data_IF_998923425106
#
_entry.id   IF_998923425106
#
_cell.length_a   1.000
_cell.length_b   1.000
_cell.length_c   1.000
_cell.angle_alpha   90.00
_cell.angle_beta   90.00
_cell.angle_gamma   90.00
#
_symmetry.space_group_name_H-M   'P 1'
#
loop_
_entity.id
_entity.type
_entity.pdbx_description
1 polymer ?
#
# COMPACT_ATOMS: atom_id res chain seq x y z
N UNK A 1 -7.02 15.42 -8.58
CA UNK A 1 -6.64 14.31 -7.83
C UNK A 1 -5.62 14.58 -6.82
N UNK A 2 -4.82 14.19 -6.03
CA UNK A 2 -3.79 14.15 -5.13
C UNK A 2 -2.78 12.51 -6.40
N UNK A 3 -1.92 12.74 -6.71
CA UNK A 3 -1.32 11.38 -6.97
C UNK A 3 -0.55 10.48 -5.47
N UNK A 4 -0.69 9.31 -5.86
CA UNK A 4 -0.34 8.12 -4.90
C UNK A 4 0.56 8.46 -4.78
N UNK A 5 2.23 8.97 -5.94
CA UNK A 5 3.27 8.74 -5.40
C UNK A 5 3.96 9.33 -6.47
N UNK A 6 5.50 9.55 -6.74
CA UNK A 6 5.76 9.48 -7.78
C UNK A 6 6.94 8.39 -8.55
N UNK A 7 6.85 7.66 -9.37
CA UNK A 7 7.70 6.66 -9.95
C UNK A 7 8.37 7.29 -11.29
N UNK A 8 9.96 7.10 -11.24
CA UNK A 8 11.12 6.49 -12.00
C UNK A 8 10.68 5.19 -12.38
N UNK A 9 10.46 4.89 -13.56
CA UNK A 9 10.49 3.54 -14.49
C UNK A 9 11.31 3.77 -15.30
N UNK A 10 12.44 2.52 -15.03
CA UNK A 10 13.79 2.50 -16.20
C UNK A 10 13.47 1.21 -17.18
N UNK A 11 13.11 1.37 -18.24
CA UNK A 11 12.64 -0.08 -19.65
C UNK A 11 12.79 0.19 -20.47
N UNK A 12 14.20 -0.53 -21.02
CA UNK A 12 14.24 -0.31 -22.68
C UNK A 12 13.27 -0.69 -23.85
N UNK A 13 12.59 -1.64 -23.20
CA UNK A 13 11.43 -2.56 -24.53
C UNK A 13 10.56 -1.66 -24.01
N UNK A 14 9.94 -0.65 -24.84
CA UNK A 14 8.87 0.26 -25.32
C UNK A 14 7.36 0.00 -24.95
N UNK A 15 7.29 -1.54 -25.81
CA UNK A 15 5.78 -2.02 -25.42
C UNK A 15 6.13 -2.33 -24.19
N UNK A 16 6.75 -2.59 -23.34
CA UNK A 16 6.73 -3.36 -21.81
C UNK A 16 6.33 -1.96 -20.50
N UNK A 17 7.86 -1.24 -21.01
CA UNK A 17 7.40 -0.01 -20.48
C UNK A 17 5.90 1.06 -20.84
N UNK A 18 5.47 0.92 -21.80
CA UNK A 18 4.11 1.56 -22.08
C UNK A 18 2.99 1.14 -21.44
N UNK A 19 2.86 0.07 -21.55
CA UNK A 19 1.89 -1.23 -20.89
C UNK A 19 2.10 -0.96 -19.07
N UNK A 20 3.22 -0.73 -18.28
CA UNK A 20 3.60 -0.39 -17.19
C UNK A 20 3.01 0.61 -16.59
N UNK A 21 3.82 1.24 -17.27
CA UNK A 21 3.23 3.36 -17.57
C UNK A 21 1.85 3.83 -17.47
N UNK A 22 0.53 2.70 -18.11
CA UNK A 22 -0.43 2.94 -18.41
C UNK A 22 -1.17 2.29 -17.06
N UNK A 23 -0.59 0.91 -16.69
CA UNK A 23 -1.32 0.49 -15.71
C UNK A 23 -1.16 1.33 -14.01
N UNK A 24 0.30 2.33 -13.90
CA UNK A 24 0.30 2.76 -13.06
C UNK A 24 -0.26 3.87 -13.28
N UNK A 25 -0.16 4.61 -13.32
CA UNK A 25 -0.86 5.71 -14.61
C UNK A 25 -2.33 5.50 -13.89
N UNK A 26 -3.18 4.37 -14.34
CA UNK A 26 -5.16 4.27 -14.15
C UNK A 26 -4.94 4.19 -12.77
N UNK A 27 -4.15 2.94 -12.02
CA UNK A 27 -3.85 3.25 -10.39
C UNK A 27 -3.66 5.00 -9.66
N UNK A 28 -3.68 5.16 -10.39
CA UNK A 28 -3.44 7.21 -9.67
C UNK A 28 -1.81 7.07 -9.32
N UNK A 29 -0.53 6.65 -9.80
CA UNK A 29 0.89 7.13 -9.81
C UNK A 29 0.95 8.15 -10.37
N UNK A 30 2.15 8.78 -10.89
CA UNK A 30 2.49 9.71 -11.34
C UNK A 30 3.88 9.14 -12.13
N UNK A 31 3.93 8.83 -12.90
CA UNK A 31 4.83 7.87 -13.89
C UNK A 31 6.06 8.74 -14.48
N UNK A 32 7.53 8.57 -14.45
CA UNK A 32 8.34 9.12 -15.22
C UNK A 32 9.19 7.84 -15.98
N UNK A 33 9.02 7.57 -17.50
CA UNK A 33 9.32 6.72 -18.67
C UNK A 33 11.01 7.49 -18.83
N UNK A 34 11.95 6.51 -18.53
CA UNK A 34 13.32 6.51 -18.88
C UNK A 34 13.14 5.49 -19.78
N UNK A 35 14.45 5.51 -21.21
CA UNK A 35 14.58 4.47 -21.88
C UNK A 35 15.87 3.83 -21.79
N UNK A 36 16.64 4.78 -21.03
CA UNK A 36 17.99 4.37 -20.70
C UNK A 36 18.52 4.53 -19.66
N UNK A 37 19.63 4.49 -19.35
CA UNK A 37 20.08 4.89 -18.13
C UNK A 37 20.85 6.31 -17.82
N UNK A 38 21.33 6.86 -18.55
CA UNK A 38 21.28 8.03 -19.05
C UNK A 38 20.12 9.00 -18.55
N UNK A 39 19.44 8.53 -19.71
CA UNK A 39 17.46 9.43 -18.98
C UNK A 39 17.10 9.27 -17.79
N UNK A 40 17.28 7.94 -16.97
CA UNK A 40 17.56 7.63 -15.41
C UNK A 40 17.95 8.64 -14.84
N UNK A 41 19.04 8.59 -14.93
CA UNK A 41 19.87 9.16 -14.05
C UNK A 41 19.52 11.17 -14.44
N UNK A 42 19.22 11.72 -15.09
CA UNK A 42 18.89 12.98 -15.51
C UNK A 42 17.60 13.60 -14.75
N UNK A 43 16.64 12.04 -14.80
CA UNK A 43 15.34 12.55 -14.27
C UNK A 43 15.19 12.30 -12.63
N UNK A 44 16.46 11.42 -12.18
CA UNK A 44 16.73 10.96 -10.73
C UNK A 44 17.19 12.40 -9.98
N UNK A 45 18.08 13.17 -10.86
CA UNK A 45 18.55 14.34 -10.60
C UNK A 45 17.57 15.65 -10.46
N UNK A 46 16.75 15.78 -11.39
CA UNK A 46 15.83 16.57 -11.59
C UNK A 46 14.85 17.07 -10.45
N UNK A 47 14.61 15.69 -9.84
CA UNK A 47 13.42 15.63 -8.91
C UNK A 47 13.53 14.61 -8.36
N UNK A 48 13.09 14.21 -6.90
CA UNK A 48 12.84 13.56 -6.09
C UNK A 48 11.81 12.31 -6.71
N UNK A 49 11.72 10.90 -6.61
CA UNK A 49 10.84 10.03 -6.62
C UNK A 49 10.52 9.37 -5.41
N UNK A 50 9.24 8.66 -5.27
CA UNK A 50 9.19 7.61 -3.62
C UNK A 50 9.28 6.42 -4.23
N UNK A 51 9.20 5.79 -5.67
CA UNK A 51 10.15 4.66 -5.76
C UNK A 51 10.85 4.72 -7.18
N UNK A 52 12.05 3.79 -7.16
CA UNK A 52 12.85 3.11 -8.77
C UNK A 52 11.65 1.81 -8.90
N UNK A 53 11.39 2.01 -10.47
CA UNK A 53 11.40 0.50 -11.14
C UNK A 53 12.21 0.61 -12.12
N UNK A 54 13.39 -0.43 -11.54
CA UNK A 54 14.53 -0.38 -12.94
C UNK A 54 14.70 -1.47 -13.54
N UNK A 55 14.79 -1.82 -14.78
CA UNK A 55 15.03 -3.07 -15.49
C UNK A 55 16.68 -2.68 -15.40
N UNK A 56 17.39 -3.98 -15.18
CA UNK A 56 18.92 -4.04 -14.90
C UNK A 56 19.30 -3.77 -16.31
N UNK A 57 18.86 -4.73 -17.21
CA UNK A 57 19.64 -5.13 -18.73
C UNK A 57 18.90 -3.60 -19.50
N UNK A 58 19.49 -2.64 -18.92
CA UNK A 58 19.06 -1.44 -20.56
C UNK A 58 20.49 -0.64 -20.48
N UNK A 59 20.24 0.20 -22.24
CA UNK A 59 21.26 0.88 -22.62
C UNK A 59 21.95 1.60 -21.88
N UNK A 60 23.36 1.71 -22.18
CA UNK A 60 24.40 2.71 -21.38
C UNK A 60 25.43 2.30 -20.03
N UNK A 61 23.68 3.20 -18.85
CA UNK A 61 24.01 2.53 -17.48
C UNK A 61 23.27 1.87 -17.22
N UNK A 62 23.68 0.57 -16.79
CA UNK A 62 22.57 -0.71 -15.86
C UNK A 62 22.22 -0.30 -14.94
N UNK A 63 21.01 -0.85 -14.29
CA UNK A 63 20.13 -0.71 -13.32
C UNK A 63 20.89 -0.83 -12.08
N UNK A 64 21.95 -1.66 -11.76
CA UNK A 64 22.84 -1.89 -10.64
C UNK A 64 23.90 -0.64 -10.81
N UNK A 65 24.18 -0.23 -11.74
CA UNK A 65 25.67 0.52 -11.60
C UNK A 65 24.80 2.11 -11.70
N UNK A 66 23.38 2.22 -12.18
CA UNK A 66 22.57 3.38 -11.77
C UNK A 66 22.24 3.79 -10.14
N UNK A 67 21.68 2.37 -9.65
CA UNK A 67 21.73 2.70 -8.28
C UNK A 67 22.44 2.70 -7.39
N UNK A 68 24.08 2.14 -7.79
CA UNK A 68 24.97 2.45 -6.68
C UNK A 68 25.72 3.51 -7.04
N UNK A 69 25.42 4.70 -8.10
CA UNK A 69 25.77 6.05 -8.01
C UNK A 69 24.45 6.73 -7.57
N UNK A 70 23.19 6.78 -7.27
CA UNK A 70 22.14 7.28 -6.53
C UNK A 70 22.68 6.78 -4.97
N UNK A 71 22.91 6.11 -4.57
CA UNK A 71 23.59 5.26 -3.54
C UNK A 71 24.14 6.36 -2.62
N UNK A 72 25.81 6.59 -3.82
CA UNK A 72 27.00 7.42 -3.44
C UNK A 72 26.81 8.66 -3.52
N UNK A 73 25.05 9.17 -3.71
CA UNK A 73 24.90 10.16 -3.69
C UNK A 73 23.72 10.58 -2.45
N UNK A 74 23.80 9.61 -1.67
CA UNK A 74 22.74 9.46 -0.46
C UNK A 74 21.38 9.56 -0.62
N UNK A 75 20.99 9.25 -2.55
CA UNK A 75 19.71 9.02 -2.49
C UNK A 75 18.98 7.54 -1.63
N UNK A 76 18.19 7.63 -1.27
CA UNK A 76 17.59 6.48 -0.36
C UNK A 76 16.72 5.80 -0.66
N UNK A 77 15.80 6.05 -2.06
CA UNK A 77 14.54 6.07 -2.62
C UNK A 77 14.26 4.22 -2.92
N UNK A 78 13.31 3.71 -2.02
CA UNK A 78 13.36 2.62 -2.61
C UNK A 78 13.30 1.83 -3.81
N UNK A 79 13.42 1.00 -4.21
CA UNK A 79 13.72 0.35 -5.67
C UNK A 79 13.65 -0.75 -5.62
N UNK A 80 12.36 -1.43 -6.72
CA UNK A 80 12.24 -2.71 -7.17
C UNK A 80 13.01 -2.88 -8.57
N UNK A 81 13.59 -3.72 -8.40
CA UNK A 81 14.42 -4.23 -9.54
C UNK A 81 13.48 -5.43 -10.87
N UNK A 82 13.62 -4.93 -12.24
CA UNK A 82 13.20 -6.02 -12.67
C UNK A 82 14.35 -6.53 -13.39
N UNK A 83 14.16 -8.24 -13.69
CA UNK A 83 15.09 -8.78 -14.64
C UNK A 83 14.82 -9.86 -15.43
N UNK A 84 15.31 -10.27 -16.45
CA UNK A 84 15.02 -11.58 -17.14
C UNK A 84 15.86 -12.64 -16.26
N UNK A 85 17.37 -12.03 -15.90
CA UNK A 85 18.52 -13.10 -14.70
C UNK A 85 18.45 -12.96 -13.71
N UNK A 86 18.23 -14.23 -13.06
CA UNK A 86 17.69 -13.95 -11.76
C UNK A 86 18.76 -15.45 -11.38
N UNK A 87 19.60 -15.52 -11.00
CA UNK A 87 20.81 -16.00 -10.71
C UNK A 87 21.30 -15.26 -9.29
N UNK A 88 21.29 -16.17 -8.34
CA UNK A 88 21.33 -15.67 -6.86
C UNK A 88 22.08 -14.92 -6.55
N UNK A 89 23.45 -14.36 -7.53
CA UNK A 89 24.55 -13.65 -7.36
C UNK A 89 23.69 -12.19 -7.85
N UNK A 90 23.09 -12.02 -8.94
CA UNK A 90 22.65 -11.18 -8.81
C UNK A 90 21.06 -10.04 -8.47
N UNK A 91 20.68 -11.55 -7.53
CA UNK A 91 19.77 -10.87 -6.89
C UNK A 91 20.47 -10.57 -4.96
N UNK A 92 21.62 -11.40 -5.06
CA UNK A 92 22.05 -10.98 -3.81
C UNK A 92 23.02 -9.43 -3.83
N UNK A 93 23.75 -8.93 -5.59
CA UNK A 93 24.11 -7.73 -5.22
C UNK A 93 23.21 -6.79 -5.27
N UNK A 94 21.77 -7.22 -5.99
CA UNK A 94 20.76 -5.58 -5.59
C UNK A 94 20.08 -5.71 -4.61
N UNK A 95 20.12 -6.41 -3.55
CA UNK A 95 19.81 -6.30 -2.20
C UNK A 95 21.02 -5.76 -1.43
N UNK A 96 22.44 -6.28 -1.64
CA UNK A 96 23.41 -5.65 -1.24
C UNK A 96 23.40 -3.96 -1.66
N UNK A 97 23.36 -3.46 -2.73
CA UNK A 97 22.75 -1.69 -3.22
C UNK A 97 21.92 -1.46 -2.44
N UNK A 98 20.90 -2.09 -1.57
CA UNK A 98 19.91 -1.62 -0.91
C UNK A 98 18.40 -1.58 -2.09
N UNK A 99 18.84 -1.96 -2.93
CA UNK A 99 17.27 -2.82 -3.16
C UNK A 99 15.96 -3.54 -2.69
N UNK A 100 14.46 -3.09 -2.61
CA UNK A 100 14.03 -3.66 -1.68
C UNK A 100 12.98 -5.32 -1.97
N UNK A 101 13.20 -5.16 -3.61
CA UNK A 101 12.53 -6.04 -3.87
C UNK A 101 13.20 -6.04 -5.27
N UNK A 102 12.73 -7.66 -5.89
CA UNK A 102 13.45 -8.09 -7.30
C UNK A 102 11.92 -8.73 -8.15
N UNK A 103 11.56 -8.40 -9.16
CA UNK A 103 10.60 -9.10 -10.09
C UNK A 103 11.18 -9.68 -11.39
N UNK A 104 10.96 -10.66 -11.74
CA UNK A 104 11.68 -11.86 -12.71
C UNK A 104 10.88 -11.90 -13.83
N UNK A 105 11.75 -11.30 -15.25
CA UNK A 105 10.97 -11.26 -16.74
C UNK A 105 10.51 -13.00 -16.96
N UNK A 106 9.96 -13.79 -17.31
CA UNK A 106 8.41 -13.01 -17.80
C UNK A 106 7.17 -12.91 -16.40
N UNK A 107 6.69 -11.87 -15.92
CA UNK A 107 5.78 -11.17 -15.21
C UNK A 107 4.51 -11.03 -15.84
N UNK A 108 3.42 -10.69 -14.58
CA UNK A 108 2.07 -10.01 -15.60
C UNK A 108 2.42 -8.59 -14.25
N UNK A 109 1.82 -7.73 -15.54
CA UNK A 109 1.87 -6.09 -15.14
C UNK A 109 1.29 -5.94 -13.51
N UNK A 110 0.49 -6.71 -13.34
CA UNK A 110 -0.56 -6.86 -12.45
C UNK A 110 0.57 -7.14 -10.99
N UNK A 111 1.36 -7.95 -10.98
CA UNK A 111 2.70 -8.70 -10.38
C UNK A 111 3.21 -7.11 -9.88
N UNK A 112 3.28 -6.13 -10.54
CA UNK A 112 4.38 -5.29 -10.43
C UNK A 112 3.62 -4.35 -10.07
N UNK A 113 2.60 -3.67 -10.25
CA UNK A 113 1.28 -3.17 -9.41
C UNK A 113 1.08 -3.14 -8.34
N UNK A 114 1.06 -4.98 -7.44
CA UNK A 114 0.74 -5.16 -5.85
C UNK A 114 2.11 -4.72 -5.45
N UNK A 115 3.20 -5.02 -5.82
CA UNK A 115 4.41 -4.59 -5.56
C UNK A 115 4.85 -3.13 -4.91
N UNK A 116 4.61 -2.49 -6.17
CA UNK A 116 4.35 -0.81 -5.86
C UNK A 116 3.06 -0.74 -5.15
N UNK A 117 2.24 -1.15 -4.86
CA UNK A 117 1.22 -0.78 -3.91
C UNK A 117 1.93 -1.10 -2.65
N UNK A 118 2.26 -2.47 -2.54
CA UNK A 118 2.61 -2.87 -1.09
C UNK A 118 3.73 -1.82 -0.68
N UNK A 119 4.78 -1.21 -1.75
CA UNK A 119 6.30 0.17 -1.52
C UNK A 119 5.13 1.22 -1.05
N UNK A 120 4.95 1.61 -2.05
CA UNK A 120 4.40 3.09 -2.33
C UNK A 120 2.79 3.16 -1.60
N UNK A 121 1.94 1.96 -1.42
CA UNK A 121 0.58 1.50 -0.81
C UNK A 121 0.43 2.46 0.36
N UNK A 122 -0.23 3.55 0.09
CA UNK A 122 -0.32 4.78 1.51
C UNK A 122 0.31 4.43 2.10
N UNK A 123 1.05 5.26 2.85
CA UNK A 123 0.98 5.55 4.85
C UNK A 123 -0.52 5.42 4.95
N UNK A 124 -1.43 4.63 4.48
CA UNK A 124 -2.74 4.36 5.63
C UNK A 124 -2.29 5.53 7.23
N UNK A 125 -2.36 6.63 6.57
CA UNK A 125 -2.31 7.74 7.78
C UNK A 125 -3.26 6.91 9.38
N UNK A 126 -2.60 6.30 10.13
CA UNK A 126 -3.03 6.13 11.06
C UNK A 126 -5.16 6.94 11.35
N UNK A 127 -6.14 6.31 11.17
CA UNK A 127 -6.95 6.61 11.07
C UNK A 127 -7.13 7.00 12.21
N UNK A 128 -7.72 8.35 12.62
CA UNK A 128 -7.79 9.10 13.99
C UNK A 128 -9.55 8.99 14.32
N UNK A 129 -10.17 8.83 14.47
CA UNK A 129 -11.51 8.79 15.45
C UNK A 129 -11.55 8.97 16.86
N UNK A 130 -11.83 10.30 17.26
CA UNK A 130 -11.84 10.51 19.08
C UNK A 130 -10.65 9.93 19.44
N UNK A 131 -11.18 9.29 20.82
CA UNK A 131 -9.73 8.61 21.43
C UNK A 131 -9.45 7.47 20.74
N UNK A 132 -9.54 7.34 19.25
CA UNK A 132 -8.91 5.94 18.82
C UNK A 132 -7.94 6.33 17.58
N UNK A 133 -6.97 5.91 17.60
CA UNK A 133 -6.39 5.77 16.50
C UNK A 133 -6.36 3.77 16.01
N UNK A 134 -5.97 3.94 14.40
CA UNK A 134 -5.98 2.70 14.20
C UNK A 134 -4.51 2.65 12.57
N UNK A 135 -4.03 1.75 13.04
CA UNK A 135 -2.93 1.66 12.00
C UNK A 135 -3.01 0.56 11.08
N UNK A 136 -3.86 0.51 9.67
CA UNK A 136 -4.19 0.08 8.80
C UNK A 136 -3.42 -1.57 8.72
N UNK A 137 -1.79 -0.82 8.52
CA UNK A 137 -0.40 -1.53 8.54
C UNK A 137 -0.13 -2.64 9.39
N UNK A 138 0.13 -2.46 10.50
CA UNK A 138 -0.11 -2.90 11.62
C UNK A 138 -1.51 -4.08 12.34
N UNK A 139 -2.23 -3.17 11.75
CA UNK A 139 -3.90 -3.79 12.64
C UNK A 139 -3.37 -3.44 14.38
N UNK A 140 -3.53 -2.48 14.34
CA UNK A 140 -3.25 -1.99 15.77
C UNK A 140 -4.06 -1.04 15.82
N UNK A 141 -4.78 -1.10 17.21
CA UNK A 141 -6.17 -0.04 17.19
C UNK A 141 -5.39 0.12 18.73
N UNK A 142 -5.25 1.34 19.18
CA UNK A 142 -5.19 2.40 20.18
C UNK A 142 -6.18 3.45 20.53
N UNK A 143 -6.16 3.08 22.04
CA UNK A 143 -7.46 4.28 22.42
C UNK A 143 -6.50 4.97 23.51
N UNK A 144 -6.52 6.30 23.27
CA UNK A 144 -5.22 7.19 24.21
C UNK A 144 -4.00 6.83 24.23
N UNK A 145 -3.53 6.49 23.01
CA UNK A 145 -1.95 5.65 23.20
C UNK A 145 -1.79 4.23 24.01
N UNK A 146 -2.88 3.58 24.18
CA UNK A 146 -2.93 2.37 25.16
C UNK A 146 -3.50 1.25 24.14
N UNK A 147 -2.72 0.13 23.59
CA UNK A 147 -3.25 -0.91 22.76
C UNK A 147 -4.64 -1.40 23.13
N UNK A 148 -5.30 -1.68 22.05
CA UNK A 148 -6.84 -2.28 22.19
C UNK A 148 -6.10 -3.57 22.00
N UNK A 149 -6.72 -4.57 22.83
CA UNK A 149 -6.69 -6.07 22.59
C UNK A 149 -8.38 -6.43 22.41
N UNK A 150 -8.57 -6.57 21.03
CA UNK A 150 -10.06 -7.38 20.76
C UNK A 150 -10.07 -8.86 19.56
N UNK A 151 -11.56 -9.70 20.14
CA UNK A 151 -11.55 -10.64 19.11
C UNK A 151 -12.18 -10.51 17.64
N UNK A 152 -11.52 -11.45 16.95
CA UNK A 152 -11.33 -11.34 15.49
C UNK A 152 -12.93 -10.94 14.89
N UNK A 153 -14.04 -11.00 15.67
CA UNK A 153 -15.38 -10.75 15.46
C UNK A 153 -15.31 -9.16 15.20
N UNK A 154 -14.97 -8.61 16.73
CA UNK A 154 -15.14 -7.09 16.99
C UNK A 154 -14.46 -6.28 16.29
N UNK A 155 -12.66 -6.99 15.76
CA UNK A 155 -11.87 -6.13 15.28
C UNK A 155 -12.56 -6.24 13.37
N UNK A 156 -13.48 -7.25 12.86
CA UNK A 156 -13.64 -7.49 11.33
C UNK A 156 -14.68 -6.29 11.40
N UNK A 157 -15.84 -5.74 12.59
CA UNK A 157 -16.81 -4.91 12.44
C UNK A 157 -15.90 -3.68 13.33
N UNK A 158 -15.25 -3.60 13.82
CA UNK A 158 -14.02 -2.37 13.97
C UNK A 158 -13.71 -1.58 12.80
N UNK A 159 -12.96 -2.17 11.62
CA UNK A 159 -12.42 -2.37 10.19
C UNK A 159 -13.69 -1.65 9.35
N UNK A 160 -14.78 -2.55 9.34
CA UNK A 160 -16.09 -1.73 8.59
C UNK A 160 -16.66 -0.59 9.06
N UNK A 161 -16.23 -0.27 9.97
CA UNK A 161 -16.90 1.07 10.78
C UNK A 161 -16.02 2.50 10.59
N UNK A 162 -14.64 2.11 10.75
CA UNK A 162 -13.47 3.03 11.01
C UNK A 162 -13.19 3.21 9.73
N UNK A 163 -13.39 2.54 8.12
CA UNK A 163 -13.14 2.46 6.84
C UNK A 163 -14.12 3.08 6.36
N UNK A 164 -15.56 3.28 6.66
CA UNK A 164 -17.08 4.12 6.40
C UNK A 164 -17.58 5.05 7.17
N UNK A 165 -16.81 6.23 7.36
CA UNK A 165 -17.58 6.82 8.96
C UNK A 165 -18.30 7.42 8.24
N UNK A 166 -19.42 7.48 8.82
CA UNK A 166 -21.15 8.45 8.79
C UNK A 166 -21.84 7.49 7.69
N UNK A 167 -21.30 6.25 7.14
CA UNK A 167 -22.04 5.21 6.03
C UNK A 167 -23.02 3.89 7.02
N UNK A 168 -24.20 3.71 6.78
CA UNK A 168 -25.05 3.13 7.61
C UNK A 168 -24.47 1.61 6.56
N UNK A 169 -23.90 0.75 8.02
CA UNK A 169 -23.63 -0.47 7.37
C UNK A 169 -24.77 -1.53 7.99
N UNK A 170 -25.07 -2.21 6.88
CA UNK A 170 -26.35 -2.79 7.40
C UNK A 170 -26.10 -3.66 8.31
N UNK A 171 -27.03 -4.82 8.70
CA UNK A 171 -27.10 -5.69 9.64
C UNK A 171 -26.48 -7.39 9.12
N UNK A 172 -26.60 -7.31 7.77
CA UNK A 172 -26.35 -8.85 7.06
C UNK A 172 -25.10 -8.41 6.35
N UNK A 173 -24.07 -7.57 6.02
CA UNK A 173 -22.93 -6.95 6.45
C UNK A 173 -22.15 -7.20 7.80
N UNK A 174 -22.65 -6.61 8.70
CA UNK A 174 -22.11 -6.98 9.74
C UNK A 174 -22.15 -8.33 10.57
N UNK A 175 -23.10 -8.99 10.15
CA UNK A 175 -23.61 -10.48 10.61
C UNK A 175 -22.22 -11.45 9.72
N UNK A 176 -21.95 -10.84 8.52
CA UNK A 176 -20.98 -11.81 7.74
C UNK A 176 -19.92 -11.52 8.80
N UNK A 177 -19.68 -10.78 9.56
CA UNK A 177 -18.22 -10.87 10.26
C UNK A 177 -18.63 -12.22 11.26
N UNK A 178 -19.39 -12.84 11.65
CA UNK A 178 -19.93 -13.58 12.51
C UNK A 178 -19.84 -15.23 12.13
N UNK A 179 -19.16 -16.12 12.94
CA UNK A 179 -19.73 -17.62 12.58
C UNK A 179 -21.41 -18.02 12.84
N UNK A 180 -21.52 -17.38 13.78
CA UNK A 180 -23.01 -17.79 13.93
C UNK A 180 -23.98 -16.30 14.82
N UNK A 181 -24.49 -15.79 13.16
CA UNK A 181 -24.71 -14.41 13.15
C UNK A 181 -26.26 -14.85 13.71
N UNK A 182 -26.99 -13.61 14.59
CA UNK A 182 -28.22 -13.58 15.16
C UNK A 182 -28.75 -12.03 15.97
N UNK A 183 -29.74 -11.62 15.47
CA UNK A 183 -29.60 -10.14 15.93
C UNK A 183 -29.58 -10.23 17.78
N UNK A 184 -29.69 -10.88 18.16
CA UNK A 184 -28.99 -10.67 20.00
C UNK A 184 -27.62 -10.90 19.79
N UNK A 185 -26.94 -11.49 19.19
CA UNK A 185 -25.17 -11.70 18.59
C UNK A 185 -24.76 -10.55 18.21
N UNK A 186 -25.14 -9.95 17.64
CA UNK A 186 -25.18 -8.38 16.77
C UNK A 186 -25.42 -7.38 17.85
N UNK A 187 -26.25 -7.10 18.45
CA UNK A 187 -26.20 -6.22 19.51
C UNK A 187 -25.04 -6.53 20.53
N UNK A 188 -25.03 -7.80 21.35
CA UNK A 188 -23.57 -8.18 22.06
C UNK A 188 -22.49 -7.57 21.46
N UNK A 189 -22.01 -7.86 20.41
CA UNK A 189 -21.38 -7.33 19.71
C UNK A 189 -20.54 -6.08 19.37
N UNK A 190 -21.62 -5.36 18.88
CA UNK A 190 -21.54 -4.02 18.29
C UNK A 190 -21.56 -3.12 19.86
N UNK A 191 -22.26 -3.58 21.41
CA UNK A 191 -22.35 -3.22 22.36
C UNK A 191 -20.81 -3.44 22.69
N UNK A 192 -20.47 -4.52 22.44
CA UNK A 192 -18.92 -4.69 23.46
C UNK A 192 -17.76 -3.80 22.53
N UNK A 193 -18.05 -3.41 21.05
CA UNK A 193 -17.18 -2.85 19.88
C UNK A 193 -17.30 -1.31 20.51
N UNK A 194 -18.36 -0.94 21.28
CA UNK A 194 -18.78 0.70 22.08
C UNK A 194 -17.99 0.51 22.80
N UNK A 195 -17.78 -0.57 24.13
CA UNK A 195 -17.39 -0.60 25.00
C UNK A 195 -15.81 -0.32 25.08
N UNK A 196 -15.02 -1.57 24.46
CA UNK A 196 -13.69 -1.36 24.25
C UNK A 196 -13.04 -0.42 23.17
N UNK A 197 -13.66 0.36 22.22
CA UNK A 197 -13.10 1.40 21.16
C UNK A 197 -13.55 2.94 21.74
N UNK A 198 -14.45 2.98 22.91
CA UNK A 198 -15.59 4.01 23.35
C UNK A 198 -15.68 4.63 21.67
N UNK A 199 -16.08 4.57 20.49
CA UNK A 199 -16.78 4.98 19.21
C UNK A 199 -17.93 5.22 19.62
N UNK A 200 -18.67 6.27 18.85
CA UNK A 200 -19.79 6.72 18.79
C UNK A 200 -20.78 5.49 17.97
N UNK A 201 -21.05 4.45 17.98
CA UNK A 201 -22.13 3.62 16.86
C UNK A 201 -23.31 3.88 17.50
N UNK A 202 -24.17 4.29 16.26
CA UNK A 202 -25.59 4.75 16.39
C UNK A 202 -26.73 3.43 16.12
N UNK A 203 -27.53 2.82 16.38
CA UNK A 203 -28.44 2.32 15.31
C UNK A 203 -29.45 3.21 15.16
N UNK A 204 -29.68 2.68 13.34
CA UNK A 204 -30.12 3.30 12.70
C UNK A 204 -31.18 1.72 12.62
N UNK A 205 -32.51 2.12 13.34
CA UNK A 205 -33.80 1.02 13.64
C UNK A 205 -34.53 0.62 12.36
N UNK A 206 -34.02 -1.14 12.28
CA UNK A 206 -34.67 -1.82 10.87
C UNK A 206 -33.35 -1.44 9.71
N UNK A 207 -32.15 -0.92 9.90
CA UNK A 207 -31.23 -1.04 8.94
C UNK A 207 -30.52 -1.70 9.62
N UNK A 208 -29.36 -1.22 10.21
CA UNK A 208 -28.17 -1.28 10.76
C UNK A 208 -27.57 -0.60 11.81
N UNK A 209 -26.11 -0.07 12.11
CA UNK A 209 -25.68 0.91 12.60
C UNK A 209 -24.89 1.38 11.48
N UNK A 210 -24.58 2.85 11.79
CA UNK A 210 -23.57 4.48 11.50
C UNK A 210 -22.47 4.36 12.88
N UNK A 211 -21.14 4.66 12.50
CA UNK A 211 -20.37 5.40 13.03
C UNK A 211 -20.43 6.77 12.96
N UNK A 212 -21.24 7.44 14.10
CA UNK A 212 -21.24 9.08 14.30
C UNK A 212 -19.76 9.61 13.92
N UNK A 213 -19.68 10.78 13.14
CA UNK A 213 -18.33 11.13 12.88
C UNK A 213 -17.35 11.12 13.82
N UNK A 214 -16.06 10.94 13.19
CA UNK A 214 -15.14 10.96 13.85
C UNK A 214 -14.75 12.69 13.99
#
# INVERSE_FOLDING_TARGET
MATKGTILLLEDDRLLAQTLEELLRDDGYDVTWAADGNEAAEAAYDRGYDLYVFDINVPDIDGFELLEDLRSAQDRTPTIFISAQVDIASIAKGFSLGAEDYLKKPFFPEELLIRVNTKLGRKEEAISCGEVTYDPRSKEVRRNGELLSMGSVIFQMFELFIHNPSRVIDKDELMACMEHPSDNALRVAVTKLKQVTGLNIRNIRGVGYVLETC
#
